data_IF_452467052646
#
_entry.id   IF_452467052646
#
_cell.length_a   1.000
_cell.length_b   1.000
_cell.length_c   1.000
_cell.angle_alpha   90.00
_cell.angle_beta   90.00
_cell.angle_gamma   90.00
#
_symmetry.space_group_name_H-M   'P 1'
#
loop_
_entity.id
_entity.type
_entity.pdbx_description
1 polymer ?
#
# COMPACT_ATOMS: atom_id res chain seq x y z
N UNK A 1 2.44 -21.53 0.23
CA UNK A 1 3.75 -21.17 -0.89
C UNK A 1 3.51 -19.81 -0.48
N UNK A 2 4.78 -19.35 0.05
CA UNK A 2 4.68 -17.70 -0.16
C UNK A 2 5.13 -17.04 -1.24
N UNK A 3 4.51 -15.93 -1.91
CA UNK A 3 4.40 -15.35 -3.19
C UNK A 3 6.10 -14.90 -3.23
N UNK A 4 7.18 -15.16 -4.15
CA UNK A 4 8.18 -14.36 -4.54
C UNK A 4 7.74 -12.96 -4.58
N UNK A 5 8.05 -12.05 -3.90
CA UNK A 5 7.68 -10.29 -4.00
C UNK A 5 8.95 -10.38 -4.59
N UNK A 6 8.40 -9.54 -5.64
CA UNK A 6 9.72 -8.24 -6.53
C UNK A 6 10.77 -7.74 -5.57
N UNK A 7 11.50 -7.33 -5.93
CA UNK A 7 12.26 -6.00 -5.04
C UNK A 7 11.22 -4.80 -4.53
N UNK A 8 10.77 -4.19 -5.41
CA UNK A 8 10.17 -2.90 -5.50
C UNK A 8 8.79 -3.19 -4.55
N UNK A 9 8.00 -4.90 -4.56
CA UNK A 9 7.21 -4.85 -3.93
C UNK A 9 7.68 -5.06 -1.99
N UNK A 10 8.50 -5.84 -1.81
CA UNK A 10 9.72 -5.60 -0.56
C UNK A 10 9.85 -4.00 -0.30
N UNK A 11 9.97 -3.42 -1.10
CA UNK A 11 10.54 -2.13 -0.49
C UNK A 11 9.28 -1.52 -0.31
N UNK A 12 8.80 -1.20 -1.14
CA UNK A 12 7.29 -0.99 -0.67
C UNK A 12 6.27 -1.18 0.47
N UNK A 13 6.38 -2.29 0.67
CA UNK A 13 5.99 -2.74 1.84
C UNK A 13 7.07 -2.39 3.58
N UNK A 14 8.11 -2.32 2.82
CA UNK A 14 9.05 -1.62 4.23
C UNK A 14 8.93 -0.33 4.23
N UNK A 15 8.54 0.00 3.36
CA UNK A 15 8.73 2.04 3.23
C UNK A 15 6.83 2.46 4.12
N UNK A 16 5.88 1.59 3.40
CA UNK A 16 4.79 1.73 4.15
C UNK A 16 4.76 1.15 5.22
N UNK A 17 5.36 0.70 5.80
CA UNK A 17 5.59 -0.12 7.63
C UNK A 17 6.62 0.96 7.98
N UNK A 18 7.58 1.44 7.77
CA UNK A 18 8.50 2.43 8.50
C UNK A 18 7.27 3.62 8.84
N UNK A 19 6.07 3.94 7.82
CA UNK A 19 5.75 4.91 7.56
C UNK A 19 3.96 4.75 7.97
N UNK A 20 4.33 4.20 9.65
CA UNK A 20 2.94 4.02 10.17
C UNK A 20 2.09 2.58 9.86
N UNK A 21 2.16 2.83 8.48
CA UNK A 21 1.15 1.21 8.28
C UNK A 21 0.18 1.70 7.56
N UNK A 22 0.11 2.88 7.41
CA UNK A 22 -1.29 3.56 7.12
C UNK A 22 -1.30 4.63 6.07
N UNK A 23 -1.62 5.01 4.77
CA UNK A 23 -1.85 6.04 4.27
C UNK A 23 -3.51 5.92 3.36
N UNK A 24 -3.21 8.14 2.69
CA UNK A 24 -4.31 8.26 1.96
C UNK A 24 -3.60 8.13 0.39
N UNK A 25 -4.43 8.45 -0.61
CA UNK A 25 -3.87 8.40 -2.19
C UNK A 25 -4.46 10.02 -2.18
N UNK A 26 -3.72 10.35 -2.71
CA UNK A 26 -3.67 11.88 -3.75
C UNK A 26 -4.69 12.20 -4.82
N UNK A 27 -5.12 13.06 -5.48
CA UNK A 27 -5.31 12.88 -6.85
C UNK A 27 -4.92 12.17 -7.73
N UNK A 28 -3.36 12.35 -7.69
CA UNK A 28 -2.78 11.80 -8.75
C UNK A 28 -2.46 10.13 -8.64
N UNK A 29 -2.89 9.20 -7.40
CA UNK A 29 -2.92 7.91 -7.14
C UNK A 29 -1.07 7.69 -6.53
N UNK A 30 -0.77 8.91 -5.85
CA UNK A 30 0.22 8.95 -4.96
C UNK A 30 0.08 8.71 -3.79
N UNK A 31 0.57 7.64 -2.92
CA UNK A 31 0.24 7.34 -1.71
C UNK A 31 0.89 8.07 -0.74
N UNK A 32 0.01 9.33 0.17
CA UNK A 32 0.95 9.80 1.51
C UNK A 32 0.86 8.91 2.58
N UNK A 33 1.72 8.72 3.51
CA UNK A 33 1.56 7.95 4.69
C UNK A 33 2.84 9.20 5.71
N UNK A 34 2.56 8.78 6.99
CA UNK A 34 3.18 9.99 7.53
C UNK A 34 3.83 11.51 7.29
N UNK A 35 3.82 11.82 6.25
CA UNK A 35 3.23 13.21 5.78
C UNK A 35 4.29 12.65 4.44
N UNK A 36 4.87 12.06 4.26
CA UNK A 36 5.72 11.62 2.99
C UNK A 36 5.01 10.88 1.99
N UNK A 37 5.37 11.52 0.42
CA UNK A 37 5.47 10.82 -0.78
C UNK A 37 5.51 9.34 -0.80
N UNK A 38 4.91 8.30 -1.20
CA UNK A 38 5.35 7.10 -1.43
C UNK A 38 6.30 7.34 -2.92
N UNK A 39 7.19 7.17 -3.01
CA UNK A 39 8.37 6.77 -4.45
C UNK A 39 7.73 5.16 -4.84
N UNK A 40 6.49 4.90 -4.82
CA UNK A 40 6.56 3.60 -5.73
C UNK A 40 4.68 4.14 -6.16
N UNK A 41 4.85 3.83 -7.14
CA UNK A 41 3.41 4.01 -8.82
C UNK A 41 2.70 2.97 -7.92
N UNK A 42 0.70 3.28 -8.38
CA UNK A 42 -0.03 2.93 -7.99
C UNK A 42 -0.07 1.39 -8.83
N UNK A 43 0.61 1.16 -9.19
CA UNK A 43 0.71 -0.72 -10.11
C UNK A 43 1.04 -1.54 -9.16
N UNK A 44 2.41 -0.87 -7.97
CA UNK A 44 2.63 -1.71 -7.23
C UNK A 44 2.06 -1.98 -5.84
N UNK A 45 0.93 -1.16 -5.57
CA UNK A 45 0.12 -1.31 -4.62
C UNK A 45 -0.93 -2.26 -4.31
N UNK A 46 -1.42 -1.92 -6.34
CA UNK A 46 -2.74 -2.91 -6.78
C UNK A 46 -1.96 -4.32 -6.93
N UNK A 47 -0.61 -4.76 -6.63
CA UNK A 47 -0.36 -6.13 -6.92
C UNK A 47 -0.02 -6.51 -5.31
N UNK A 48 0.50 -5.56 -4.68
CA UNK A 48 0.36 -5.92 -3.07
C UNK A 48 -0.86 -6.41 -2.64
N UNK A 49 -2.33 -5.49 -3.18
CA UNK A 49 -3.15 -6.05 -2.48
C UNK A 49 -3.82 -7.22 -3.21
N UNK A 50 -3.71 -7.86 -4.58
CA UNK A 50 -4.25 -9.09 -4.90
C UNK A 50 -3.44 -9.89 -4.50
N UNK A 51 -2.22 -9.53 -3.89
CA UNK A 51 -1.67 -10.83 -2.83
C UNK A 51 -1.93 -10.84 -1.42
N UNK A 52 -3.04 -9.84 -0.65
CA UNK A 52 -3.70 -9.78 0.41
C UNK A 52 -2.27 -8.93 1.54
N UNK A 53 -1.61 -8.58 1.27
CA UNK A 53 -0.43 -7.75 1.79
C UNK A 53 -0.63 -6.38 2.40
N UNK A 54 -1.63 -5.70 1.42
CA UNK A 54 -2.21 -4.63 2.11
C UNK A 54 -3.75 -4.90 1.56
N UNK A 55 -4.25 -3.32 1.80
CA UNK A 55 -5.93 -3.50 1.58
C UNK A 55 -6.12 -2.04 1.82
N UNK A 56 -6.94 -1.71 0.37
CA UNK A 56 -7.64 -0.83 0.46
C UNK A 56 -8.36 -0.30 1.30
N UNK A 57 -9.06 0.67 1.27
CA UNK A 57 -10.20 1.04 2.42
C UNK A 57 -10.68 2.24 2.56
N UNK A 58 -11.98 3.30 2.34
CA UNK A 58 -12.62 4.21 2.80
C UNK A 58 -12.71 4.94 1.19
N UNK A 59 -13.11 4.05 0.22
CA UNK A 59 -12.97 4.72 -1.37
C UNK A 59 -13.43 6.16 -1.17
N UNK A 60 -12.86 7.40 -1.19
CA UNK A 60 -13.53 8.74 -1.89
C UNK A 60 -13.43 8.82 -3.28
N UNK A 61 -14.32 8.70 -3.76
CA UNK A 61 -14.39 8.79 -5.19
C UNK A 61 -12.82 8.43 -6.14
N UNK A 62 -13.12 9.01 -7.36
CA UNK A 62 -11.83 9.33 -8.12
C UNK A 62 -10.48 9.06 -7.08
N UNK A 63 -9.67 8.32 -6.91
CA UNK A 63 -8.25 8.32 -6.69
C UNK A 63 -8.14 8.91 -4.85
N UNK A 64 -8.97 8.74 -4.09
CA UNK A 64 -8.71 9.22 -2.48
C UNK A 64 -9.27 7.98 -1.62
N UNK A 65 -8.95 6.61 -1.73
CA UNK A 65 -8.68 5.83 -0.79
C UNK A 65 -7.97 5.49 -0.14
N UNK A 66 -7.87 5.42 1.13
CA UNK A 66 -6.84 4.87 2.23
C UNK A 66 -6.37 3.31 1.24
N UNK A 67 -4.79 3.14 1.70
CA UNK A 67 -4.37 1.82 2.21
C UNK A 67 -3.77 1.44 3.74
N UNK A 68 -3.95 0.39 3.99
CA UNK A 68 -3.04 -0.07 5.02
C UNK A 68 -2.68 -1.34 5.03
N UNK A 69 -1.49 -1.64 5.68
CA UNK A 69 -0.53 -2.92 5.82
C UNK A 69 -1.99 -3.93 6.17
N UNK A 70 -2.13 -4.83 5.71
CA UNK A 70 -2.65 -6.13 6.72
C UNK A 70 -1.64 -6.73 7.52
N UNK A 71 -2.36 -6.56 8.81
CA UNK A 71 -1.86 -7.55 10.07
C UNK A 71 -2.54 -8.93 9.25
N UNK A 72 -0.85 -10.03 8.91
CA UNK A 72 -0.94 -11.22 8.47
C UNK A 72 -2.41 -11.79 7.99
N UNK A 73 -2.60 -12.71 7.55
CA UNK A 73 -4.16 -13.71 7.32
C UNK A 73 -4.14 -13.79 8.91
N UNK A 74 -5.88 -13.38 8.99
CA UNK A 74 -6.10 -13.49 10.76
C UNK A 74 -5.96 -15.03 10.56
N UNK A 75 -5.73 -15.97 11.90
CA UNK A 75 -5.55 -17.24 11.85
C UNK A 75 -7.14 -17.95 11.95
#
# INVERSE_FOLDING_TARGET
MRPRLTQSQRDALKWLSEHNGDGVFDRNGVLLAAGELAPFVRSTWNALAALGLVQFYNPAGKGRGRLRLTQGPEP
#
